data_IF_148444676533
#
_entry.id   IF_148444676533
#
_cell.length_a   1.000
_cell.length_b   1.000
_cell.length_c   1.000
_cell.angle_alpha   90.00
_cell.angle_beta   90.00
_cell.angle_gamma   90.00
#
_symmetry.space_group_name_H-M   'P 1'
#
loop_
_entity.id
_entity.type
_entity.pdbx_description
1 polymer ?
#
# COMPACT_ATOMS: atom_id res chain seq x y z
N UNK A 1 -3.15 5.43 -52.88
CA UNK A 1 -2.70 3.82 -52.38
C UNK A 1 -4.12 3.45 -51.72
N UNK A 2 -4.64 1.93 -51.98
CA UNK A 2 -5.89 1.54 -51.12
C UNK A 2 -5.05 0.63 -50.15
N UNK A 3 -5.09 1.58 -48.49
CA UNK A 3 -5.01 0.53 -47.78
C UNK A 3 -5.90 -0.40 -47.66
N UNK A 4 -6.26 -1.39 -46.48
CA UNK A 4 -7.18 -2.33 -46.42
C UNK A 4 -8.66 -1.55 -45.33
N UNK A 5 -9.69 -2.06 -45.84
CA UNK A 5 -10.93 -1.98 -45.07
C UNK A 5 -11.00 -1.68 -44.25
N UNK A 6 -10.47 -2.61 -43.27
CA UNK A 6 -10.08 -2.74 -41.97
C UNK A 6 -9.02 -3.29 -41.34
N UNK A 7 -8.73 -2.67 -40.17
CA UNK A 7 -7.37 -2.98 -39.42
C UNK A 7 -8.17 -2.52 -37.86
N UNK A 8 -6.81 -3.35 -36.96
CA UNK A 8 -6.90 -3.70 -35.51
C UNK A 8 -6.00 -3.04 -34.81
N UNK A 9 -4.91 -3.26 -35.91
CA UNK A 9 -3.15 -2.24 -35.17
C UNK A 9 -2.60 -1.40 -36.49
N UNK A 10 -1.90 -0.17 -35.96
CA UNK A 10 -1.64 0.25 -37.35
C UNK A 10 -0.22 0.91 -36.45
N UNK A 11 1.50 0.85 -36.48
CA UNK A 11 2.38 0.89 -36.48
C UNK A 11 3.18 1.87 -37.78
N UNK A 12 3.75 3.14 -37.01
CA UNK A 12 4.36 3.96 -38.22
C UNK A 12 5.81 4.21 -37.72
N UNK A 13 6.65 3.95 -38.19
CA UNK A 13 8.00 4.34 -38.19
C UNK A 13 9.08 4.41 -39.50
N UNK A 14 9.73 5.48 -39.22
CA UNK A 14 10.89 5.73 -40.24
C UNK A 14 10.11 5.50 -41.90
N UNK A 15 8.83 6.07 -41.93
CA UNK A 15 8.09 6.00 -43.06
C UNK A 15 7.31 4.94 -43.47
N UNK A 16 7.39 3.67 -42.79
CA UNK A 16 6.29 2.49 -43.01
C UNK A 16 5.58 2.84 -42.26
N UNK A 17 4.33 2.77 -42.39
CA UNK A 17 2.92 2.20 -42.21
C UNK A 17 2.50 0.95 -41.90
N UNK A 18 2.87 -0.29 -40.94
CA UNK A 18 2.08 -1.41 -41.07
C UNK A 18 1.09 -1.64 -40.12
N UNK A 19 0.18 -2.08 -40.94
CA UNK A 19 -1.22 -2.46 -40.34
C UNK A 19 -1.20 -3.82 -39.75
N UNK A 20 -1.60 -4.59 -39.04
CA UNK A 20 -2.11 -5.59 -38.08
C UNK A 20 -0.70 -6.29 -38.15
N UNK A 21 0.24 -5.82 -37.93
CA UNK A 21 1.68 -6.46 -37.98
C UNK A 21 2.79 -7.05 -39.22
N UNK A 22 1.67 -6.78 -40.37
CA UNK A 22 1.89 -7.81 -41.61
C UNK A 22 1.93 -6.96 -42.99
N UNK A 23 0.98 -6.02 -43.09
CA UNK A 23 0.65 -5.19 -44.25
C UNK A 23 1.46 -3.87 -43.89
N UNK A 24 2.47 -3.72 -44.78
CA UNK A 24 3.36 -2.20 -44.68
C UNK A 24 3.06 -1.94 -46.16
N UNK A 25 3.00 -0.53 -45.87
CA UNK A 25 3.12 0.56 -46.83
C UNK A 25 3.50 1.66 -46.54
N UNK A 26 4.74 1.81 -47.87
CA UNK A 26 5.84 3.18 -47.69
C UNK A 26 4.84 4.47 -47.63
N UNK A 27 4.73 4.79 -46.58
CA UNK A 27 4.13 6.65 -46.17
C UNK A 27 5.08 7.54 -45.47
N UNK A 28 5.68 8.31 -46.43
CA UNK A 28 6.82 9.08 -45.41
C UNK A 28 6.49 9.80 -44.69
N UNK A 29 5.28 9.95 -44.76
CA UNK A 29 4.76 11.20 -43.87
C UNK A 29 2.96 10.67 -43.37
N UNK A 30 2.70 11.19 -42.24
CA UNK A 30 1.44 10.89 -41.78
C UNK A 30 0.73 12.21 -41.77
N UNK A 31 0.00 12.32 -42.87
CA UNK A 31 -1.34 13.26 -43.08
C UNK A 31 -2.54 13.45 -42.37
N UNK A 32 -3.09 14.32 -42.03
CA UNK A 32 -4.42 14.14 -41.36
C UNK A 32 -5.09 13.67 -41.88
N UNK A 33 -5.70 13.79 -43.52
CA UNK A 33 -5.93 12.41 -44.12
C UNK A 33 -6.22 11.20 -43.62
N UNK A 34 -4.77 11.01 -43.69
CA UNK A 34 -4.23 9.73 -43.76
C UNK A 34 -5.06 9.27 -41.89
N UNK A 35 -4.77 10.13 -40.87
CA UNK A 35 -4.80 9.96 -39.22
C UNK A 35 -6.73 10.19 -39.28
N UNK A 36 -7.56 10.50 -39.77
CA UNK A 36 -8.92 10.72 -40.03
C UNK A 36 -8.74 9.12 -41.02
N UNK A 37 -8.26 8.36 -41.74
CA UNK A 37 -8.93 7.11 -41.99
C UNK A 37 -8.39 6.20 -41.27
N UNK A 38 -7.03 6.50 -40.73
CA UNK A 38 -6.65 5.40 -39.62
C UNK A 38 -7.83 5.40 -38.06
N UNK A 39 -8.08 6.50 -37.52
CA UNK A 39 -9.39 6.59 -36.85
C UNK A 39 -10.44 5.94 -36.85
N UNK A 40 -10.82 6.07 -38.23
CA UNK A 40 -11.91 5.43 -38.57
C UNK A 40 -12.30 4.06 -38.86
N UNK A 41 -10.99 2.89 -38.83
CA UNK A 41 -10.77 1.38 -37.93
C UNK A 41 -11.02 1.14 -36.36
N UNK A 42 -11.44 0.19 -36.55
CA UNK A 42 -12.10 -0.52 -35.13
C UNK A 42 -10.21 -0.55 -34.43
N UNK A 43 -9.40 0.01 -34.60
CA UNK A 43 -8.20 -0.06 -33.86
C UNK A 43 -8.12 -0.45 -32.39
N UNK A 44 -7.22 -1.65 -32.22
CA UNK A 44 -7.25 -1.70 -30.65
C UNK A 44 -5.32 -0.76 -29.50
N UNK A 45 -4.51 -0.93 -31.31
CA UNK A 45 -3.60 -0.36 -30.98
C UNK A 45 -2.84 0.72 -31.91
N UNK A 46 -2.67 1.83 -31.50
CA UNK A 46 -1.60 2.91 -32.65
C UNK A 46 -0.31 3.18 -31.89
N UNK A 47 0.64 2.88 -32.78
CA UNK A 47 1.94 3.87 -32.21
C UNK A 47 2.21 4.37 -33.38
N UNK A 48 3.36 5.72 -33.12
CA UNK A 48 4.41 6.19 -34.01
C UNK A 48 5.25 6.36 -33.38
N UNK A 49 6.75 6.40 -34.38
CA UNK A 49 7.47 6.41 -33.58
C UNK A 49 8.85 7.19 -34.27
N UNK A 50 9.66 8.39 -33.75
CA UNK A 50 10.98 9.10 -34.60
C UNK A 50 9.79 9.78 -35.81
N UNK A 51 8.60 10.28 -35.46
CA UNK A 51 7.75 11.45 -36.12
C UNK A 51 7.40 12.46 -35.55
N UNK A 52 7.65 13.57 -35.68
CA UNK A 52 7.01 15.13 -35.59
C UNK A 52 5.28 15.15 -34.93
N UNK A 53 4.96 13.88 -34.80
CA UNK A 53 3.55 14.11 -34.58
C UNK A 53 3.23 15.62 -33.47
N UNK A 54 1.99 16.30 -33.76
CA UNK A 54 1.71 17.59 -33.39
C UNK A 54 0.18 17.18 -32.39
N UNK A 55 0.01 17.72 -31.47
CA UNK A 55 -1.35 17.43 -30.48
C UNK A 55 -2.58 17.90 -31.56
N UNK A 56 -2.14 18.34 -32.77
CA UNK A 56 -3.05 18.54 -33.39
C UNK A 56 -3.81 17.59 -34.56
N UNK A 57 -2.26 16.50 -34.91
CA UNK A 57 -2.57 15.51 -35.35
C UNK A 57 -3.18 13.90 -34.99
N UNK A 58 -3.43 14.41 -33.65
CA UNK A 58 -3.87 13.01 -32.80
C UNK A 58 -5.54 13.60 -33.15
N UNK A 59 -5.83 14.81 -33.14
CA UNK A 59 -7.56 14.94 -33.19
C UNK A 59 -8.51 13.82 -33.64
N UNK A 60 -8.51 13.67 -34.61
CA UNK A 60 -9.24 12.38 -35.40
C UNK A 60 -9.49 11.14 -33.94
N UNK A 61 -8.66 10.71 -33.88
CA UNK A 61 -8.55 10.13 -32.36
C UNK A 61 -9.44 10.03 -31.36
N UNK A 62 -9.98 11.39 -31.40
CA UNK A 62 -10.73 11.66 -29.76
C UNK A 62 -12.23 10.86 -29.97
N UNK A 63 -12.24 9.87 -28.69
CA UNK A 63 -13.45 9.45 -28.63
C UNK A 63 -13.52 8.26 -28.70
N UNK A 64 -12.07 7.26 -29.45
CA UNK A 64 -12.42 6.14 -30.29
C UNK A 64 -12.45 5.17 -29.30
N UNK A 65 -13.35 3.84 -29.62
CA UNK A 65 -14.47 3.21 -28.85
C UNK A 65 -13.53 2.26 -28.43
N UNK A 66 -12.48 1.85 -29.45
CA UNK A 66 -11.58 0.75 -29.09
C UNK A 66 -10.13 0.72 -28.77
N UNK A 67 -9.98 1.75 -28.23
CA UNK A 67 -8.57 2.10 -28.70
C UNK A 67 -7.93 1.50 -27.01
N UNK A 68 -7.10 0.69 -27.00
CA UNK A 68 -6.59 0.28 -25.68
C UNK A 68 -4.99 0.42 -25.15
N UNK A 69 -4.54 0.33 -26.57
CA UNK A 69 -2.51 0.93 -26.49
C UNK A 69 -2.74 1.58 -27.26
N UNK A 70 -1.69 3.34 -26.64
CA UNK A 70 -2.01 4.67 -28.15
C UNK A 70 -0.25 4.49 -27.60
N UNK A 71 0.75 5.21 -28.61
CA UNK A 71 1.64 5.29 -28.63
C UNK A 71 2.09 6.70 -29.55
N UNK A 72 2.99 7.50 -29.30
CA UNK A 72 3.19 8.77 -29.70
C UNK A 72 5.27 8.41 -29.47
N UNK A 73 6.08 8.20 -29.76
CA UNK A 73 7.34 8.28 -29.19
C UNK A 73 8.12 9.09 -29.93
N UNK A 74 8.99 9.84 -29.28
CA UNK A 74 10.23 10.46 -29.84
C UNK A 74 9.69 11.82 -30.89
N UNK A 75 7.96 12.51 -30.26
CA UNK A 75 7.41 13.62 -31.34
C UNK A 75 7.64 14.91 -30.85
N UNK A 76 6.55 15.44 -31.29
CA UNK A 76 6.52 17.13 -31.03
C UNK A 76 5.07 17.14 -30.05
N UNK A 77 4.84 16.50 -28.96
CA UNK A 77 3.26 16.30 -28.31
C UNK A 77 3.53 17.28 -27.48
N UNK A 78 2.71 18.16 -27.14
CA UNK A 78 2.50 19.61 -25.38
C UNK A 78 1.88 18.54 -24.60
N UNK A 79 1.24 19.04 -23.65
CA UNK A 79 0.34 18.93 -22.34
C UNK A 79 -1.14 18.93 -23.14
N UNK A 80 -1.30 19.15 -24.09
CA UNK A 80 -2.34 19.94 -25.22
C UNK A 80 -3.00 18.54 -25.85
N UNK A 81 -2.13 17.47 -25.77
CA UNK A 81 -2.68 16.11 -26.28
C UNK A 81 -3.51 15.72 -24.96
N UNK A 82 -3.60 15.91 -23.78
CA UNK A 82 -4.21 15.07 -22.90
C UNK A 82 -5.60 14.88 -23.35
N UNK A 83 -6.52 16.16 -23.75
CA UNK A 83 -8.40 15.94 -24.18
C UNK A 83 -7.83 14.95 -25.09
N UNK A 84 -7.50 14.28 -26.01
CA UNK A 84 -7.94 13.65 -26.82
C UNK A 84 -7.47 11.85 -25.90
N UNK A 85 -6.78 11.96 -25.32
CA UNK A 85 -6.54 10.09 -24.51
C UNK A 85 -7.85 10.48 -23.22
N UNK A 86 -8.28 11.47 -22.84
CA UNK A 86 -9.63 11.70 -21.98
C UNK A 86 -10.82 11.11 -22.19
N UNK A 87 -10.66 10.79 -23.89
CA UNK A 87 -11.91 10.50 -24.56
C UNK A 87 -11.95 9.31 -24.28
N UNK A 88 -10.96 8.60 -24.26
CA UNK A 88 -11.20 7.04 -24.75
C UNK A 88 -11.21 6.00 -24.20
N UNK A 89 -12.55 5.46 -23.79
CA UNK A 89 -13.23 4.81 -22.71
C UNK A 89 -12.35 3.16 -22.43
N UNK A 90 -11.65 2.56 -23.22
CA UNK A 90 -10.49 1.99 -23.09
C UNK A 90 -9.20 1.73 -22.96
N UNK A 91 -8.49 3.00 -22.94
CA UNK A 91 -7.38 3.54 -23.19
C UNK A 91 -6.58 2.51 -22.05
N UNK A 92 -5.50 2.09 -21.76
CA UNK A 92 -5.06 1.45 -20.65
C UNK A 92 -3.52 1.63 -20.85
N UNK A 93 -2.93 1.57 -21.94
CA UNK A 93 -1.48 1.83 -22.05
C UNK A 93 -1.50 3.02 -23.02
N UNK A 94 -0.67 4.15 -22.18
CA UNK A 94 -0.32 5.47 -22.77
C UNK A 94 1.67 5.58 -23.30
N UNK A 95 1.88 5.64 -24.23
CA UNK A 95 3.21 5.65 -24.41
C UNK A 95 3.74 6.44 -24.80
N UNK A 96 4.32 7.67 -24.28
CA UNK A 96 4.75 9.26 -24.75
C UNK A 96 6.24 9.98 -24.50
N UNK A 97 7.14 8.84 -24.33
CA UNK A 97 8.40 8.47 -23.94
C UNK A 97 8.55 9.87 -25.23
N UNK A 98 10.06 10.55 -25.15
CA UNK A 98 10.58 11.77 -25.85
C UNK A 98 9.68 12.87 -26.06
N UNK A 99 9.11 13.10 -25.52
CA UNK A 99 8.00 14.27 -26.13
C UNK A 99 8.57 15.55 -25.08
N UNK A 100 9.37 15.90 -25.48
CA UNK A 100 10.21 17.13 -24.36
C UNK A 100 9.29 18.15 -24.26
N UNK A 101 8.21 18.36 -24.59
CA UNK A 101 7.52 19.73 -24.34
C UNK A 101 6.39 19.13 -23.36
N UNK A 102 6.09 18.22 -22.91
CA UNK A 102 5.06 17.18 -22.25
C UNK A 102 6.00 17.35 -20.72
N UNK A 103 5.22 18.62 -19.77
CA UNK A 103 5.24 18.91 -18.63
C UNK A 103 4.88 18.58 -17.31
N UNK A 104 3.75 17.95 -17.72
CA UNK A 104 2.19 17.13 -16.87
C UNK A 104 1.42 17.88 -16.73
N UNK A 105 1.50 19.17 -16.60
CA UNK A 105 0.44 19.75 -16.72
C UNK A 105 -1.15 20.02 -16.83
N UNK A 106 -1.48 18.71 -18.01
CA UNK A 106 -2.81 18.55 -18.62
C UNK A 106 -2.80 16.96 -17.84
N UNK A 107 -2.09 16.25 -17.44
CA UNK A 107 -2.09 15.05 -16.54
C UNK A 107 -3.49 14.78 -15.52
N UNK A 108 -4.01 16.08 -15.19
CA UNK A 108 -5.14 16.41 -14.52
C UNK A 108 -6.50 16.04 -15.89
N UNK A 109 -6.60 15.96 -16.52
CA UNK A 109 -7.22 15.26 -17.63
C UNK A 109 -7.85 13.87 -17.73
N UNK A 110 -6.54 13.27 -17.32
CA UNK A 110 -6.52 11.75 -17.14
C UNK A 110 -7.17 11.36 -15.65
N UNK A 111 -7.56 12.27 -14.91
CA UNK A 111 -8.12 11.85 -13.49
C UNK A 111 -9.39 10.89 -13.68
N UNK A 112 -10.00 10.78 -14.34
CA UNK A 112 -10.69 9.64 -14.51
C UNK A 112 -10.67 8.49 -15.37
N UNK A 113 -9.52 8.47 -15.83
CA UNK A 113 -9.38 7.12 -16.51
C UNK A 113 -8.72 5.92 -16.26
N UNK A 114 -8.92 4.28 -16.82
CA UNK A 114 -7.89 3.64 -16.11
C UNK A 114 -6.86 3.21 -16.72
N UNK A 115 -6.25 4.06 -16.83
CA UNK A 115 -4.72 3.47 -17.37
C UNK A 115 -4.12 2.73 -16.50
N UNK A 116 -3.80 1.52 -17.03
CA UNK A 116 -2.42 1.11 -16.41
C UNK A 116 -1.37 1.09 -16.25
N UNK A 117 -0.90 1.76 -17.26
CA UNK A 117 0.67 2.03 -17.73
C UNK A 117 0.85 3.65 -18.46
N UNK A 118 1.47 4.52 -17.91
CA UNK A 118 1.85 5.93 -18.79
C UNK A 118 3.58 5.96 -18.76
N UNK A 119 3.77 6.18 -19.97
CA UNK A 119 5.50 5.93 -19.75
C UNK A 119 5.94 7.57 -20.77
N UNK A 120 6.88 8.35 -19.66
CA UNK A 120 6.82 9.94 -19.83
C UNK A 120 8.15 9.83 -20.10
N UNK A 121 9.48 8.92 -20.15
CA UNK A 121 10.55 8.70 -20.22
C UNK A 121 11.49 9.78 -21.44
N UNK A 122 12.23 10.94 -20.88
CA UNK A 122 13.00 11.50 -21.59
C UNK A 122 11.84 12.84 -21.81
N UNK A 123 10.49 13.28 -21.04
CA UNK A 123 9.95 14.55 -21.54
C UNK A 123 10.54 15.59 -20.39
N UNK A 124 9.39 16.61 -20.21
CA UNK A 124 9.48 17.70 -19.48
C UNK A 124 9.13 17.37 -18.66
N UNK A 125 8.17 16.27 -17.95
CA UNK A 125 7.98 15.81 -16.65
C UNK A 125 8.57 16.59 -15.37
N UNK A 126 7.92 17.73 -14.49
CA UNK A 126 8.68 17.83 -13.17
C UNK A 126 7.50 17.73 -12.17
N UNK A 127 8.36 17.91 -11.02
CA UNK A 127 7.63 17.30 -9.56
C UNK A 127 5.94 17.92 -9.57
N UNK A 128 5.77 18.85 -10.28
CA UNK A 128 4.26 18.95 -9.99
C UNK A 128 3.70 18.18 -11.30
N UNK A 129 3.89 17.98 -12.32
CA UNK A 129 3.49 16.88 -13.35
C UNK A 129 3.18 15.61 -12.54
N UNK A 130 4.26 15.09 -12.04
CA UNK A 130 4.50 13.76 -11.47
C UNK A 130 3.13 13.90 -9.73
N UNK A 131 3.19 14.69 -9.64
CA UNK A 131 1.62 15.08 -8.70
C UNK A 131 0.41 15.36 -9.49
N UNK A 132 0.80 15.41 -10.53
CA UNK A 132 -1.07 15.39 -11.25
C UNK A 132 -0.90 13.90 -11.63
N UNK A 133 0.18 12.84 -12.08
CA UNK A 133 -0.25 11.76 -12.17
C UNK A 133 -1.00 10.91 -11.25
N UNK A 134 0.05 11.01 -10.25
CA UNK A 134 -0.55 10.48 -9.06
C UNK A 134 -1.95 10.88 -8.61
N UNK A 135 -2.87 11.94 -9.27
CA UNK A 135 -4.22 11.82 -9.16
C UNK A 135 -4.72 10.71 -10.12
N UNK A 136 -3.90 10.02 -10.95
CA UNK A 136 -5.09 9.45 -11.96
C UNK A 136 -5.33 8.20 -11.32
N UNK A 137 -6.46 7.81 -11.60
CA UNK A 137 -7.16 6.44 -10.76
C UNK A 137 -6.82 5.59 -11.14
N UNK A 138 -5.97 4.51 -10.31
CA UNK A 138 -6.00 3.44 -11.02
C UNK A 138 -4.85 3.16 -11.39
N UNK A 139 -3.79 4.60 -11.89
CA UNK A 139 -3.00 4.57 -12.27
C UNK A 139 -1.55 3.45 -11.60
N UNK A 140 -1.34 2.45 -12.23
CA UNK A 140 -0.05 1.19 -12.03
C UNK A 140 1.21 1.39 -12.02
N UNK A 141 1.73 1.47 -13.21
CA UNK A 141 2.88 2.00 -13.71
C UNK A 141 3.22 3.39 -14.07
N UNK A 142 4.06 3.73 -13.77
CA UNK A 142 4.67 5.17 -14.24
C UNK A 142 5.92 5.20 -14.51
N UNK A 143 6.78 5.16 -16.48
CA UNK A 143 7.68 5.34 -16.07
C UNK A 143 8.43 6.69 -16.48
N UNK A 144 9.53 7.48 -15.65
CA UNK A 144 9.76 8.79 -15.53
C UNK A 144 11.39 8.94 -15.66
N UNK A 145 12.10 7.90 -16.40
CA UNK A 145 14.05 7.80 -16.83
C UNK A 145 13.82 9.47 -17.34
N UNK A 146 15.01 10.04 -17.00
CA UNK A 146 15.12 11.47 -17.79
C UNK A 146 14.51 12.58 -17.90
N UNK A 147 13.41 12.72 -16.98
CA UNK A 147 12.59 13.93 -16.29
C UNK A 147 13.38 15.13 -15.83
N UNK A 148 12.33 16.05 -15.39
CA UNK A 148 12.93 17.24 -14.71
C UNK A 148 12.74 16.56 -13.09
N UNK A 149 11.89 15.43 -12.60
CA UNK A 149 11.19 15.31 -11.71
C UNK A 149 12.53 14.72 -10.41
N UNK A 150 12.50 15.50 -9.18
CA UNK A 150 13.01 15.35 -8.24
C UNK A 150 13.11 14.17 -7.58
N UNK A 151 14.13 14.21 -6.61
CA UNK A 151 13.58 12.66 -5.27
C UNK A 151 12.57 13.31 -4.53
N UNK A 152 12.79 14.41 -4.10
CA UNK A 152 11.58 14.82 -3.07
C UNK A 152 10.16 14.80 -3.95
N UNK A 153 9.98 15.32 -4.88
CA UNK A 153 8.86 14.85 -6.38
C UNK A 153 7.91 14.02 -5.88
N UNK A 154 9.70 12.77 -5.91
CA UNK A 154 8.89 11.49 -6.26
C UNK A 154 8.06 10.78 -4.81
N UNK A 155 9.14 11.68 -3.86
CA UNK A 155 8.81 11.22 -2.24
C UNK A 155 7.02 11.87 -1.67
N UNK A 156 7.02 13.09 -2.65
CA UNK A 156 5.48 13.36 -2.12
C UNK A 156 4.10 12.85 -2.88
N UNK A 157 4.41 11.79 -3.64
CA UNK A 157 3.83 10.67 -3.95
C UNK A 157 3.11 9.60 -3.39
N UNK A 158 3.97 9.61 -2.37
CA UNK A 158 4.33 8.33 -1.42
C UNK A 158 2.82 8.00 -0.79
N UNK A 159 1.87 8.81 -0.90
CA UNK A 159 0.72 8.84 -0.26
C UNK A 159 -0.61 8.16 -0.71
N UNK A 160 -0.34 8.24 -1.95
CA UNK A 160 -0.60 7.09 -3.78
C UNK A 160 -0.10 5.57 -3.35
N UNK A 161 -0.95 4.96 -2.83
CA UNK A 161 -0.96 3.48 -2.43
C UNK A 161 -0.75 2.59 -3.95
N UNK A 162 -1.42 3.16 -4.85
CA UNK A 162 -1.60 2.46 -6.48
C UNK A 162 -0.59 2.64 -7.54
N UNK A 163 0.13 4.00 -7.39
CA UNK A 163 0.93 4.41 -8.47
C UNK A 163 2.23 3.79 -7.94
N UNK A 164 3.01 3.22 -9.09
CA UNK A 164 4.45 2.66 -8.69
C UNK A 164 5.20 2.99 -10.28
N UNK A 165 5.54 4.30 -9.42
CA UNK A 165 7.21 5.22 -10.25
C UNK A 165 7.93 4.00 -10.53
N UNK A 166 8.66 3.87 -12.25
CA UNK A 166 9.90 3.08 -12.62
C UNK A 166 10.85 3.91 -13.02
N UNK A 167 12.16 4.26 -12.25
CA UNK A 167 13.12 4.71 -12.76
C UNK A 167 14.08 3.94 -12.85
N UNK A 168 15.11 3.40 -14.31
CA UNK A 168 15.92 2.69 -14.08
C UNK A 168 17.45 3.51 -13.72
N UNK A 169 17.00 4.45 -14.15
CA UNK A 169 18.79 5.20 -13.99
C UNK A 169 18.44 6.70 -13.53
N UNK A 170 17.43 7.01 -13.29
CA UNK A 170 17.39 8.30 -12.73
C UNK A 170 17.39 8.60 -11.29
N UNK A 171 17.09 7.39 -10.34
CA UNK A 171 17.60 7.23 -9.20
C UNK A 171 18.30 5.67 -9.07
N UNK A 172 18.78 5.91 -7.40
CA UNK A 172 19.71 4.57 -7.44
C UNK A 172 18.79 3.78 -6.89
N UNK A 173 19.08 2.80 -6.20
CA UNK A 173 18.30 1.81 -6.19
C UNK A 173 17.38 1.84 -4.58
N UNK A 174 18.46 2.37 -3.50
CA UNK A 174 18.35 2.78 -2.44
C UNK A 174 16.91 3.88 -2.49
N UNK A 175 16.99 4.72 -3.41
CA UNK A 175 15.78 6.03 -3.34
C UNK A 175 14.64 5.10 -3.90
N UNK A 176 14.54 4.52 -4.54
CA UNK A 176 13.49 3.56 -4.86
C UNK A 176 12.70 2.50 -3.84
N UNK A 177 13.50 2.12 -2.85
CA UNK A 177 13.13 1.25 -1.96
C UNK A 177 12.92 2.14 -0.74
N UNK A 178 13.82 3.58 -0.37
CA UNK A 178 13.04 4.14 0.26
C UNK A 178 11.65 4.45 0.03
N UNK A 179 11.64 4.80 -1.12
CA UNK A 179 9.99 5.58 -1.75
C UNK A 179 9.05 4.24 -1.45
N UNK A 180 9.07 3.21 -1.40
CA UNK A 180 8.71 2.36 -1.58
C UNK A 180 8.22 1.41 0.13
N UNK A 181 9.27 1.78 0.81
CA UNK A 181 9.00 1.45 2.54
C UNK A 181 7.93 2.71 2.50
N UNK A 182 8.72 3.92 2.29
CA UNK A 182 7.44 5.17 2.53
C UNK A 182 5.81 4.81 2.05
N UNK A 183 5.61 4.61 0.88
CA UNK A 183 4.49 4.59 0.49
C UNK A 183 3.93 3.03 1.60
N UNK A 184 4.59 2.13 1.87
CA UNK A 184 4.09 0.71 2.69
C UNK A 184 3.45 1.46 4.12
N UNK A 185 4.39 2.46 4.56
CA UNK A 185 4.36 2.73 5.83
C UNK A 185 3.00 4.24 5.67
N UNK A 186 2.68 4.91 4.60
CA UNK A 186 1.32 5.35 4.99
C UNK A 186 0.40 4.71 4.23
N UNK A 187 0.37 3.54 3.49
CA UNK A 187 -0.35 2.89 3.68
C UNK A 187 -1.01 1.83 4.65
N UNK A 188 -0.11 1.96 6.00
CA UNK A 188 -0.92 0.95 7.10
C UNK A 188 -1.68 2.57 7.47
N UNK A 189 -3.64 1.90 7.34
CA UNK A 189 -4.46 2.66 8.10
C UNK A 189 -3.87 2.44 9.70
N UNK A 190 -3.57 4.04 10.73
CA UNK A 190 -4.27 3.57 11.84
C UNK A 190 -4.80 2.74 12.18
N UNK A 191 -5.02 1.70 13.03
CA UNK A 191 -5.65 0.45 13.39
C UNK A 191 -6.83 1.58 14.43
N UNK A 192 -7.87 2.05 14.42
CA UNK A 192 -8.93 2.73 15.27
C UNK A 192 -9.04 1.62 16.49
N UNK A 193 -8.37 2.17 17.86
CA UNK A 193 -9.27 1.59 19.00
C UNK A 193 -10.56 0.98 18.70
N UNK A 194 -10.79 0.06 19.07
CA UNK A 194 -12.30 -0.55 19.55
C UNK A 194 -12.79 -0.63 21.31
N UNK A 195 -12.92 0.49 21.16
CA UNK A 195 -12.96 0.95 22.73
C UNK A 195 -14.18 -0.56 23.59
N UNK A 196 -15.46 -0.96 22.63
CA UNK A 196 -15.95 -1.89 23.24
C UNK A 196 -14.89 -3.29 23.64
N UNK A 197 -13.99 -3.79 22.32
CA UNK A 197 -13.06 -4.72 22.88
C UNK A 197 -11.84 -4.15 23.85
N UNK A 198 -11.59 -2.81 23.82
CA UNK A 198 -10.33 -1.94 25.38
C UNK A 198 -11.66 -2.57 26.43
N UNK A 199 -12.70 -2.28 26.44
CA UNK A 199 -13.63 -2.60 27.76
C UNK A 199 -13.66 -3.83 28.13
N UNK A 200 -13.85 -4.67 27.16
CA UNK A 200 -13.87 -6.58 27.60
C UNK A 200 -12.96 -6.96 27.76
N UNK A 201 -11.62 -6.42 27.10
CA UNK A 201 -9.95 -6.82 27.82
C UNK A 201 -9.58 -6.57 29.11
N UNK A 202 -10.21 -4.92 29.34
CA UNK A 202 -9.81 -4.60 31.09
C UNK A 202 -10.91 -5.35 31.96
N UNK A 203 -11.84 -6.00 31.47
CA UNK A 203 -12.75 -6.50 32.59
C UNK A 203 -12.42 -7.83 32.62
N UNK A 204 -11.88 -8.64 31.47
CA UNK A 204 -10.76 -9.73 31.70
C UNK A 204 -9.49 -9.76 32.51
N UNK A 205 -8.93 -8.75 32.15
CA UNK A 205 -7.77 -8.51 33.13
C UNK A 205 -7.79 -8.35 34.51
N UNK A 206 -9.05 -7.67 34.94
CA UNK A 206 -9.42 -7.79 36.57
C UNK A 206 -10.12 -8.55 36.95
N UNK A 207 -10.61 -9.65 36.48
CA UNK A 207 -10.77 -11.15 36.73
C UNK A 207 -9.75 -11.92 36.96
N UNK A 208 -8.91 -11.85 35.84
CA UNK A 208 -7.29 -12.43 35.79
C UNK A 208 -6.55 -12.15 37.41
N UNK A 209 -6.66 -10.76 37.48
CA UNK A 209 -5.81 -10.16 38.23
C UNK A 209 -6.52 -10.10 39.74
N UNK A 210 -8.02 -10.90 40.18
CA UNK A 210 -8.23 -11.26 41.16
C UNK A 210 -8.27 -12.40 41.21
N UNK A 211 -8.40 -13.71 40.05
CA UNK A 211 -8.12 -15.25 40.66
C UNK A 211 -6.42 -14.90 40.87
N UNK A 212 -5.61 -14.47 40.04
CA UNK A 212 -4.44 -14.67 40.89
C UNK A 212 -4.30 -14.15 42.05
N UNK A 213 -4.69 -13.60 42.87
CA UNK A 213 -4.74 -12.58 43.98
C UNK A 213 -4.77 -13.64 45.13
N UNK A 214 -6.19 -14.26 44.95
CA UNK A 214 -6.83 -15.52 45.50
C UNK A 214 -6.04 -17.08 45.80
N UNK A 215 -5.44 -17.35 44.35
CA UNK A 215 -4.19 -18.25 44.52
C UNK A 215 -3.14 -17.86 45.43
N UNK A 216 -2.36 -16.45 45.16
CA UNK A 216 -1.35 -16.24 45.59
C UNK A 216 -1.73 -16.03 47.51
N UNK A 217 -2.54 -15.69 48.25
CA UNK A 217 -3.12 -15.62 49.22
C UNK A 217 -3.51 -17.06 49.40
N UNK A 218 -4.07 -17.69 49.01
CA UNK A 218 -4.42 -19.64 49.09
C UNK A 218 -2.74 -19.90 49.48
N UNK A 219 -1.41 -19.80 48.70
CA UNK A 219 -0.52 -20.15 48.91
C UNK A 219 0.32 -19.79 49.95
N UNK A 220 -0.04 -18.92 50.40
CA UNK A 220 1.08 -18.20 51.51
C UNK A 220 0.37 -19.36 52.93
N UNK A 221 -1.06 -19.76 52.66
CA UNK A 221 -1.58 -19.93 53.51
C UNK A 221 -1.19 -21.68 53.68
N UNK A 222 -0.98 -21.97 52.41
CA UNK A 222 -1.31 -23.58 52.41
C UNK A 222 0.16 -24.35 52.05
N UNK A 223 1.02 -23.61 51.12
CA UNK A 223 2.57 -23.72 51.06
C UNK A 223 2.10 -24.23 49.64
N UNK A 224 4.04 -24.22 48.73
CA UNK A 224 3.89 -24.71 47.59
C UNK A 224 3.92 -26.48 47.17
N UNK A 225 3.96 -27.12 48.13
CA UNK A 225 3.71 -28.67 48.00
C UNK A 225 2.45 -28.89 48.07
N UNK A 226 1.15 -28.21 48.82
CA UNK A 226 -0.42 -28.36 48.62
C UNK A 226 -0.55 -29.00 47.04
N UNK A 227 -1.37 -30.04 47.05
CA UNK A 227 -1.26 -30.44 45.93
C UNK A 227 -2.52 -30.03 45.22
N UNK A 228 -3.61 -28.93 45.82
CA UNK A 228 -4.14 -27.97 44.77
C UNK A 228 -3.80 -26.72 44.44
N UNK A 229 -2.40 -26.64 44.74
CA UNK A 229 -1.77 -25.42 44.05
C UNK A 229 -1.84 -25.24 43.21
N UNK A 230 -0.93 -26.43 42.15
CA UNK A 230 -0.71 -26.54 40.58
C UNK A 230 -1.80 -26.61 39.84
N UNK A 231 -3.27 -27.57 40.18
CA UNK A 231 -4.63 -27.52 39.80
C UNK A 231 -5.11 -26.21 39.56
N UNK A 232 -5.16 -25.84 40.79
CA UNK A 232 -6.22 -23.90 40.94
C UNK A 232 -5.17 -23.28 39.64
N UNK A 233 -3.99 -22.88 39.72
CA UNK A 233 -3.67 -22.08 38.99
C UNK A 233 -3.34 -22.44 37.26
N UNK A 234 -3.42 -24.39 37.12
CA UNK A 234 -3.85 -24.33 35.67
C UNK A 234 -4.91 -24.03 35.24
N UNK A 235 -6.18 -23.83 36.55
CA UNK A 235 -7.25 -23.54 35.66
C UNK A 235 -7.60 -22.23 35.41
N UNK A 236 -7.13 -20.77 36.33
CA UNK A 236 -6.77 -19.51 36.13
C UNK A 236 -6.12 -19.63 34.66
N UNK A 237 -5.34 -20.42 34.23
CA UNK A 237 -4.00 -20.20 33.15
C UNK A 237 -5.27 -20.43 32.10
N UNK A 238 -6.17 -21.89 31.75
CA UNK A 238 -6.39 -22.15 30.65
C UNK A 238 -7.91 -21.22 30.24
N UNK A 239 -8.09 -20.59 31.69
CA UNK A 239 -9.59 -19.78 31.40
C UNK A 239 -8.98 -18.68 30.80
N UNK A 240 -7.54 -17.85 31.46
CA UNK A 240 -7.29 -16.42 31.13
C UNK A 240 -6.40 -16.44 29.61
N UNK A 241 -5.53 -17.16 30.16
CA UNK A 241 -4.23 -16.90 28.84
C UNK A 241 -4.19 -18.00 27.77
N UNK A 242 -3.64 -17.82 26.20
CA UNK A 242 -3.45 -19.11 25.06
C UNK A 242 -2.54 -19.16 25.04
N UNK A 243 -1.43 -18.58 25.91
CA UNK A 243 -0.20 -19.86 25.64
C UNK A 243 0.11 -20.98 26.97
N UNK A 244 0.34 -22.36 26.60
CA UNK A 244 0.41 -23.29 27.14
C UNK A 244 1.75 -23.07 28.10
N UNK A 245 1.45 -24.06 29.01
CA UNK A 245 2.75 -23.71 29.97
C UNK A 245 3.53 -24.80 29.01
N UNK A 246 5.33 -24.69 29.10
CA UNK A 246 6.29 -25.55 28.85
C UNK A 246 6.73 -26.79 29.65
N UNK A 247 7.38 -27.67 29.21
CA UNK A 247 7.49 -29.00 29.90
C UNK A 247 8.51 -28.21 30.93
N UNK A 248 8.44 -28.52 32.33
CA UNK A 248 9.48 -27.91 33.36
C UNK A 248 8.76 -26.74 33.85
N UNK A 249 7.66 -26.34 33.60
CA UNK A 249 7.08 -24.87 34.16
C UNK A 249 7.14 -25.67 35.27
N UNK A 250 7.67 -24.65 36.44
CA UNK A 250 7.49 -24.40 37.91
C UNK A 250 6.59 -23.29 38.00
N UNK A 251 5.35 -23.54 38.61
CA UNK A 251 4.27 -22.66 38.88
C UNK A 251 5.49 -21.06 39.75
N UNK A 252 6.86 -21.34 40.05
CA UNK A 252 7.19 -20.38 40.45
C UNK A 252 8.23 -19.33 39.70
N UNK A 253 7.69 -18.91 38.08
CA UNK A 253 7.88 -18.21 37.36
C UNK A 253 7.20 -16.94 37.25
N UNK A 254 6.24 -17.30 37.79
CA UNK A 254 5.42 -15.91 38.59
C UNK A 254 5.64 -15.05 39.97
N UNK A 255 5.59 -13.75 39.56
CA UNK A 255 6.49 -13.28 40.69
C UNK A 255 4.83 -13.70 41.63
N UNK A 256 5.59 -13.94 43.12
CA UNK A 256 4.57 -14.12 44.15
C UNK A 256 4.67 -13.07 45.43
N UNK A 257 3.18 -12.54 45.26
CA UNK A 257 3.46 -11.79 46.38
C UNK A 257 2.29 -12.09 47.27
N UNK A 258 2.08 -11.59 48.79
CA UNK A 258 1.54 -12.21 49.78
C UNK A 258 -0.03 -11.29 49.53
N UNK A 259 0.68 -9.97 49.01
CA UNK A 259 -0.60 -8.87 48.76
C UNK A 259 -1.20 -8.70 47.47
N UNK A 260 -0.76 -9.84 46.78
CA UNK A 260 -1.33 -10.17 44.88
C UNK A 260 -0.06 -9.15 44.09
N UNK A 261 0.05 -9.81 43.27
CA UNK A 261 1.26 -9.60 42.04
C UNK A 261 0.96 -8.58 41.47
N UNK A 262 -0.90 -8.59 41.24
CA UNK A 262 -1.52 -7.54 40.30
C UNK A 262 -2.38 -6.57 41.08
N UNK A 263 -2.28 -6.92 42.23
CA UNK A 263 -2.81 -5.96 42.89
C UNK A 263 -3.06 -4.49 42.99
N UNK A 264 -2.16 -4.01 42.88
CA UNK A 264 -2.00 -2.69 42.67
C UNK A 264 -2.10 -2.11 41.40
N UNK A 265 -2.18 -2.89 40.01
CA UNK A 265 -2.55 -2.22 38.36
C UNK A 265 -3.25 -1.74 38.18
N UNK A 266 -3.31 -0.36 37.86
CA UNK A 266 -3.64 0.58 37.35
C UNK A 266 -3.78 0.69 35.60
N UNK A 267 -4.65 0.76 34.76
CA UNK A 267 -5.07 0.16 33.71
C UNK A 267 -5.01 1.80 33.31
N UNK A 268 -4.24 2.11 32.34
CA UNK A 268 -3.61 3.55 31.36
C UNK A 268 -4.30 3.58 30.53
N UNK A 269 -3.94 3.40 29.31
CA UNK A 269 -4.42 2.84 27.79
C UNK A 269 -4.79 1.62 27.06
N UNK A 270 -5.09 1.88 26.01
CA UNK A 270 -5.41 0.65 25.08
C UNK A 270 -4.89 1.28 23.87
N UNK A 271 -4.17 0.20 22.90
CA UNK A 271 -3.72 -0.06 21.91
C UNK A 271 -3.93 -0.88 20.22
N UNK A 272 -5.06 -0.71 19.66
CA UNK A 272 -5.38 -1.55 18.66
C UNK A 272 -4.15 -2.11 17.66
N UNK A 273 -3.71 -3.13 17.83
CA UNK A 273 -2.72 -3.86 16.72
C UNK A 273 -3.13 -4.16 15.35
N UNK A 274 -4.08 -5.05 15.62
CA UNK A 274 -5.70 -5.76 14.69
C UNK A 274 -6.36 -6.04 15.18
N UNK A 275 -7.37 -5.84 14.21
CA UNK A 275 -8.86 -6.69 14.77
C UNK A 275 -8.94 -7.74 15.45
N UNK A 276 -8.18 -8.52 15.65
CA UNK A 276 -8.03 -9.38 16.63
C UNK A 276 -7.14 -9.29 17.41
N UNK A 277 -6.33 -8.02 18.27
CA UNK A 277 -5.44 -8.06 18.85
C UNK A 277 -5.27 -6.59 19.40
N UNK A 278 -5.12 -6.74 20.59
CA UNK A 278 -4.82 -5.34 21.25
C UNK A 278 -4.13 -5.02 22.06
N UNK A 279 -3.09 -4.21 22.83
CA UNK A 279 -2.27 -4.12 24.00
C UNK A 279 -3.32 -3.18 25.09
N UNK A 280 -3.70 -3.74 26.78
CA UNK A 280 -3.73 -2.88 27.54
C UNK A 280 -2.46 -2.64 28.51
N UNK A 281 -2.20 -1.00 28.42
CA UNK A 281 -1.20 -0.62 29.30
C UNK A 281 -1.82 -0.31 30.62
N UNK A 282 -1.08 -0.98 31.92
CA UNK A 282 -1.35 -0.57 33.03
C UNK A 282 0.34 -0.18 33.82
N UNK A 283 0.12 0.52 35.09
CA UNK A 283 1.13 0.70 35.87
C UNK A 283 0.75 -0.26 37.86
N UNK A 284 2.01 -0.13 38.05
CA UNK A 284 1.33 -1.32 39.10
C UNK A 284 1.88 0.50 40.08
N UNK A 285 0.89 0.37 41.71
CA UNK A 285 0.70 1.72 41.86
C UNK A 285 2.40 2.02 42.85
N UNK A 286 2.40 0.69 43.42
CA UNK A 286 3.65 1.19 44.76
C UNK A 286 5.28 1.26 44.09
N UNK A 287 5.22 0.47 43.05
CA UNK A 287 6.65 0.39 42.19
C UNK A 287 6.83 0.96 41.42
N UNK A 288 5.79 1.83 40.66
CA UNK A 288 5.40 2.28 39.27
C UNK A 288 6.25 1.74 38.01
N UNK A 289 6.06 0.45 38.05
CA UNK A 289 6.35 -0.65 36.80
C UNK A 289 5.05 -0.39 35.92
N UNK A 290 5.54 0.24 34.37
CA UNK A 290 5.04 -0.33 33.68
C UNK A 290 4.93 -1.28 32.87
N UNK A 291 3.43 -2.27 32.91
CA UNK A 291 2.98 -3.54 31.95
C UNK A 291 2.02 -3.18 31.04
N UNK A 292 2.35 -3.93 29.85
CA UNK A 292 1.21 -4.11 29.09
C UNK A 292 0.64 -5.87 28.59
N UNK A 293 -0.29 -6.00 28.15
CA UNK A 293 -0.96 -7.50 28.07
C UNK A 293 -1.52 -6.99 26.97
N UNK A 294 -0.83 -7.82 26.27
CA UNK A 294 -0.97 -8.35 24.90
C UNK A 294 -1.80 -9.16 24.64
N UNK A 295 -3.66 -8.97 24.26
CA UNK A 295 -4.70 -9.58 24.40
C UNK A 295 -4.85 -9.93 22.68
N UNK A 296 -5.52 -11.07 22.69
CA UNK A 296 -6.28 -12.02 21.46
C UNK A 296 -6.97 -12.26 21.67
N UNK A 297 -7.97 -12.10 20.13
CA UNK A 297 -9.28 -12.75 19.97
C UNK A 297 -9.03 -14.19 20.01
N UNK A 298 -9.98 -14.97 20.57
CA UNK A 298 -9.32 -16.70 20.74
C UNK A 298 -11.56 -17.09 20.85
N UNK A 299 -11.60 -17.58 19.79
CA UNK A 299 -13.25 -18.11 19.70
C UNK A 299 -13.90 -16.98 19.59
N UNK A 300 -14.72 -16.38 20.33
CA UNK A 300 -15.85 -15.84 20.77
C UNK A 300 -15.21 -14.59 22.15
N UNK A 301 -14.43 -15.02 22.34
CA UNK A 301 -13.68 -14.02 23.65
C UNK A 301 -12.05 -13.55 23.61
N UNK A 302 -11.54 -13.19 24.16
CA UNK A 302 -10.23 -12.76 24.70
C UNK A 302 -9.41 -13.25 25.57
N UNK A 303 -8.16 -13.35 25.38
CA UNK A 303 -7.39 -14.14 26.24
C UNK A 303 -5.46 -13.53 26.13
N UNK A 304 -5.11 -13.55 27.27
CA UNK A 304 -3.82 -12.70 27.37
C UNK A 304 -2.92 -14.05 26.55
N UNK A 305 -2.40 -13.50 25.88
CA UNK A 305 -1.32 -13.92 24.60
C UNK A 305 0.68 -13.51 25.28
N UNK A 306 0.35 -12.82 25.92
CA UNK A 306 1.83 -12.59 26.68
C UNK A 306 1.75 -11.05 27.34
N UNK A 307 2.73 -11.31 28.46
CA UNK A 307 3.29 -9.77 29.41
C UNK A 307 4.34 -9.29 28.51
N UNK A 308 4.26 -8.21 28.92
CA UNK A 308 6.11 -7.24 29.10
C UNK A 308 5.84 -6.25 30.24
N UNK A 309 6.89 -6.00 30.55
CA UNK A 309 7.54 -5.35 31.27
C UNK A 309 8.10 -4.08 31.04
N UNK A 310 8.42 -2.76 31.13
CA UNK A 310 8.81 -1.65 30.97
C UNK A 310 10.07 -1.63 32.02
N UNK A 311 11.37 -2.27 31.48
CA UNK A 311 12.92 -1.86 31.99
C UNK A 311 13.56 -0.65 30.74
N UNK A 312 14.58 -1.47 30.23
CA UNK A 312 15.44 -0.42 29.40
C UNK A 312 14.54 -1.24 27.59
N UNK A 313 13.18 -0.76 27.79
CA UNK A 313 12.53 -1.13 26.76
C UNK A 313 11.17 -2.27 26.93
N UNK A 314 10.58 -2.59 26.24
CA UNK A 314 9.63 -3.61 26.36
C UNK A 314 9.91 -5.18 26.50
N UNK A 315 10.25 -5.65 27.26
CA UNK A 315 10.63 -7.22 27.51
C UNK A 315 9.74 -8.17 28.15
N UNK A 316 9.63 -8.71 27.25
CA UNK A 316 8.73 -10.20 27.71
C UNK A 316 8.76 -10.89 29.21
N UNK A 317 8.02 -10.69 30.10
CA UNK A 317 8.04 -11.13 30.98
C UNK A 317 7.55 -12.72 31.24
N UNK A 318 8.02 -13.50 32.19
CA UNK A 318 6.94 -14.62 32.18
C UNK A 318 5.20 -13.87 33.32
N UNK A 319 4.81 -15.05 32.40
CA UNK A 319 2.69 -14.17 33.37
C UNK A 319 2.39 -14.64 34.80
#
# INVERSE_FOLDING_TARGET
MELPKRARTADWENGVLTLDGEKKFEIPELTMELMERLAGYSLVGFHVKDYPATDELLAPFAGHKSMVNFGVEDGALTDACFPVFSAMPKLRYLLLDGNSAIHGRGLSALQGCKLDLLTLNRTGLDDAGLLQAASISKLSHIQIDHTAVTYEGLLAIAGNNYIKPVAHVQFAKEQMEHFSRLQREKAKKPVQLDEQAAAECRRILSAFFAEMTEWEQYMEQAGFEDAEAVPRLLAIWEKYVNEKPRPGYRPLGLSYSAQGTYNGEEFLDAEQITKNKLYIYTREKNIGFDRRFLMKRVGEGWKIDAVQERLNGWQRTEL
#
